data_IF_687343439664
#
_entry.id   IF_687343439664
#
_cell.length_a   1.000
_cell.length_b   1.000
_cell.length_c   1.000
_cell.angle_alpha   90.00
_cell.angle_beta   90.00
_cell.angle_gamma   90.00
#
_symmetry.space_group_name_H-M   'P 1'
#
loop_
_entity.id
_entity.type
_entity.pdbx_description
1 polymer ?
#
# COMPACT_ATOMS: atom_id res chain seq x y z
N UNK A 1 3.76 8.04 -5.39
CA UNK A 1 4.58 8.01 -6.85
C UNK A 1 4.90 6.55 -6.79
N UNK A 2 5.35 6.25 -8.22
CA UNK A 2 5.76 4.80 -8.56
C UNK A 2 7.21 5.16 -9.27
N UNK A 3 8.31 4.62 -8.96
CA UNK A 3 9.12 4.72 -9.47
C UNK A 3 9.72 3.60 -10.15
N UNK A 4 9.56 3.17 -11.55
CA UNK A 4 9.56 2.00 -12.43
C UNK A 4 11.13 1.41 -12.19
N UNK A 5 11.98 2.32 -12.56
CA UNK A 5 13.20 1.87 -12.59
C UNK A 5 14.03 1.30 -11.14
N UNK A 6 13.97 2.17 -10.41
CA UNK A 6 14.15 1.49 -8.94
C UNK A 6 13.31 1.03 -8.29
N UNK A 7 12.34 0.20 -9.12
CA UNK A 7 11.54 -1.09 -8.18
C UNK A 7 10.44 -0.47 -7.10
N UNK A 8 10.20 0.97 -6.88
CA UNK A 8 10.03 1.58 -5.54
C UNK A 8 8.32 2.24 -5.89
N UNK A 9 7.49 2.16 -4.80
CA UNK A 9 6.60 3.40 -4.61
C UNK A 9 6.84 4.30 -3.38
N UNK A 10 6.46 5.35 -3.16
CA UNK A 10 5.78 6.07 -1.83
C UNK A 10 4.57 6.34 -2.00
N UNK A 11 3.85 6.23 -0.98
CA UNK A 11 2.67 6.32 -0.26
C UNK A 11 2.38 6.95 0.29
N UNK A 12 1.53 7.89 0.55
CA UNK A 12 1.15 8.89 0.87
C UNK A 12 -0.35 8.81 1.63
N UNK A 13 -0.75 8.98 2.82
CA UNK A 13 -2.26 9.19 3.58
C UNK A 13 -2.45 10.52 4.85
N UNK A 14 -3.57 11.11 5.11
CA UNK A 14 -3.48 11.84 5.61
C UNK A 14 -3.43 11.97 7.39
N UNK A 15 -3.83 10.29 7.53
CA UNK A 15 -3.33 9.84 8.87
C UNK A 15 -2.95 8.63 8.84
N UNK A 16 -2.78 8.26 9.89
CA UNK A 16 -2.37 6.65 10.18
C UNK A 16 -2.85 5.91 11.88
N UNK A 17 -3.26 4.90 12.07
CA UNK A 17 -3.04 4.48 13.60
C UNK A 17 -2.18 4.50 14.30
N UNK A 18 -1.88 5.04 15.54
CA UNK A 18 -0.92 5.24 16.07
C UNK A 18 -0.29 3.65 16.34
N UNK A 19 -0.99 2.56 16.33
CA UNK A 19 -0.31 1.16 16.29
C UNK A 19 0.30 0.50 14.92
N UNK A 20 0.45 1.04 14.01
CA UNK A 20 0.82 0.98 12.89
C UNK A 20 2.60 2.14 12.90
N UNK A 21 2.57 2.51 14.06
CA UNK A 21 4.06 3.59 13.82
C UNK A 21 4.70 3.04 14.76
N UNK A 22 6.40 3.77 14.52
CA UNK A 22 7.02 3.46 15.71
C UNK A 22 7.15 4.77 16.53
N UNK A 23 6.91 6.00 15.58
CA UNK A 23 6.98 7.32 15.91
C UNK A 23 5.71 7.85 15.25
N UNK A 24 5.45 9.09 15.95
CA UNK A 24 4.06 9.70 15.57
C UNK A 24 4.26 10.97 16.41
N UNK A 25 3.60 12.03 15.66
CA UNK A 25 3.52 13.64 15.86
C UNK A 25 1.17 13.93 15.06
N UNK A 26 1.30 15.22 15.77
CA UNK A 26 -0.30 15.50 15.12
C UNK A 26 0.34 17.16 14.47
N UNK A 27 -0.10 16.77 13.36
CA UNK A 27 0.15 17.64 12.51
C UNK A 27 -1.20 18.55 11.51
N UNK A 28 -1.20 19.53 11.22
CA UNK A 28 -2.03 20.28 10.00
C UNK A 28 -2.01 19.36 8.76
N UNK A 29 -3.58 19.63 8.38
CA UNK A 29 -3.46 19.32 7.02
C UNK A 29 -2.75 19.81 5.99
N UNK A 30 -1.92 19.15 5.00
CA UNK A 30 -1.04 19.98 3.97
C UNK A 30 -1.63 21.20 3.40
N UNK A 31 -2.66 20.40 2.81
CA UNK A 31 -3.61 21.78 1.30
C UNK A 31 -3.81 22.89 2.06
N UNK A 32 -4.58 22.67 3.24
CA UNK A 32 -6.10 23.61 4.02
C UNK A 32 -5.11 24.32 5.59
N UNK A 33 -4.42 23.79 5.97
CA UNK A 33 -4.17 24.00 6.98
C UNK A 33 -5.20 23.71 8.53
N UNK A 34 -6.34 23.70 7.57
CA UNK A 34 -7.04 23.51 8.66
C UNK A 34 -7.68 22.15 9.53
N UNK A 35 -7.72 21.94 10.92
CA UNK A 35 -7.78 20.13 11.60
C UNK A 35 -6.53 19.61 11.69
N UNK A 36 -6.74 18.71 12.57
CA UNK A 36 -5.40 17.77 12.95
C UNK A 36 -5.43 16.58 12.70
N UNK A 37 -4.34 15.57 12.57
CA UNK A 37 -4.48 14.20 12.98
C UNK A 37 -3.06 13.61 12.79
N UNK A 38 -2.99 12.49 12.97
CA UNK A 38 -1.96 11.57 12.74
C UNK A 38 -1.08 11.59 11.81
N UNK A 39 0.60 12.09 11.91
CA UNK A 39 1.63 11.90 11.43
C UNK A 39 2.15 10.26 11.83
N UNK A 40 2.58 9.59 11.29
CA UNK A 40 3.69 8.68 11.92
C UNK A 40 4.96 8.12 10.69
N UNK A 41 5.93 7.77 11.06
CA UNK A 41 6.95 6.55 11.06
C UNK A 41 6.11 5.31 10.92
N UNK A 42 6.38 4.53 9.44
CA UNK A 42 6.28 3.05 10.13
C UNK A 42 7.81 2.71 10.58
N UNK A 43 8.01 1.57 11.35
CA UNK A 43 8.59 0.62 11.55
C UNK A 43 9.82 0.14 10.81
N UNK A 44 10.74 -0.12 10.83
CA UNK A 44 11.74 -0.53 9.76
C UNK A 44 11.11 -2.10 9.45
N UNK A 45 11.14 -2.57 8.21
CA UNK A 45 11.24 -4.06 8.18
C UNK A 45 10.17 -4.48 6.32
N UNK A 46 10.10 -5.93 6.66
CA UNK A 46 9.01 -6.45 5.39
C UNK A 46 7.63 -5.74 5.64
N UNK A 47 7.19 -5.67 4.52
CA UNK A 47 6.06 -5.38 4.23
C UNK A 47 5.05 -5.97 3.31
N UNK A 48 3.34 -6.21 3.26
CA UNK A 48 2.75 -6.54 2.19
C UNK A 48 1.99 -5.32 1.69
N UNK A 49 1.83 -5.34 0.43
CA UNK A 49 1.16 -4.16 -0.50
C UNK A 49 0.36 -5.13 -1.23
N UNK A 50 -1.21 -4.41 -1.36
CA UNK A 50 -2.09 -5.50 -2.03
C UNK A 50 -3.44 -4.60 -1.89
N UNK A 51 -4.10 -4.77 -3.22
CA UNK A 51 -5.18 -4.17 -3.69
C UNK A 51 -6.10 -5.47 -3.87
N UNK A 52 -7.10 -5.75 -3.73
CA UNK A 52 -8.51 -6.48 -4.25
C UNK A 52 -9.48 -5.12 -5.10
N UNK A 53 -9.22 -5.68 -6.25
CA UNK A 53 -10.44 -5.02 -7.45
C UNK A 53 -10.58 -5.39 -8.59
N UNK A 54 -10.39 -4.38 -9.90
CA UNK A 54 -10.87 -5.00 -11.13
C UNK A 54 -12.45 -4.88 -10.84
N UNK A 55 -13.14 -5.00 -12.28
CA UNK A 55 -14.46 -4.52 -12.92
C UNK A 55 -15.46 -5.35 -11.91
N UNK A 56 -15.12 -6.17 -11.32
CA UNK A 56 -15.77 -7.75 -10.76
C UNK A 56 -15.00 -8.13 -8.88
N UNK A 57 -14.27 -6.97 -8.91
CA UNK A 57 -13.63 -7.37 -7.41
C UNK A 57 -12.89 -8.45 -7.22
N UNK A 58 -12.43 -9.27 -7.90
CA UNK A 58 -12.00 -10.75 -8.18
C UNK A 58 -10.58 -10.62 -8.59
N UNK A 59 -9.77 -9.40 -8.96
CA UNK A 59 -8.52 -8.90 -9.36
C UNK A 59 -7.80 -8.67 -7.98
N UNK A 60 -6.60 -9.42 -7.95
CA UNK A 60 -5.68 -9.43 -6.83
C UNK A 60 -4.52 -8.37 -7.00
N UNK A 61 -4.15 -7.69 -6.60
CA UNK A 61 -2.76 -6.94 -6.44
C UNK A 61 -2.33 -7.43 -5.33
N UNK A 62 -1.13 -8.00 -4.95
CA UNK A 62 0.11 -8.42 -4.32
C UNK A 62 1.57 -8.12 -4.65
N UNK A 63 1.99 -7.64 -3.36
CA UNK A 63 3.55 -7.56 -3.69
C UNK A 63 4.13 -7.28 -2.22
N UNK A 64 5.25 -8.21 -2.06
CA UNK A 64 6.27 -8.24 -0.87
C UNK A 64 7.13 -6.81 -1.20
N UNK A 65 7.48 -5.95 0.09
CA UNK A 65 8.19 -5.34 -0.24
C UNK A 65 8.98 -4.83 1.03
N UNK A 66 10.12 -4.44 1.25
CA UNK A 66 10.78 -3.64 2.13
C UNK A 66 10.59 -2.18 2.46
N UNK A 67 10.62 -1.34 3.81
CA UNK A 67 10.82 -0.48 3.98
C UNK A 67 12.42 0.58 3.46
N UNK A 68 11.99 1.52 2.97
CA UNK A 68 13.19 2.10 2.30
C UNK A 68 13.63 3.65 3.61
N UNK A 69 11.99 4.38 3.73
CA UNK A 69 12.57 5.53 4.21
C UNK A 69 10.95 6.02 4.62
N UNK A 70 10.93 7.05 5.62
CA UNK A 70 9.57 8.12 5.25
C UNK A 70 9.67 9.41 5.27
N UNK A 71 8.72 9.71 4.05
CA UNK A 71 9.21 11.16 3.89
C UNK A 71 8.33 12.49 4.55
N UNK A 72 9.03 13.32 4.37
CA UNK A 72 8.16 14.94 4.97
C UNK A 72 7.98 16.20 3.86
N UNK A 73 7.71 15.68 2.29
CA UNK A 73 7.51 16.15 1.44
C UNK A 73 6.27 17.02 1.54
N UNK A 74 6.28 18.49 2.02
CA UNK A 74 5.27 19.16 1.81
C UNK A 74 3.84 19.15 0.88
N UNK A 75 4.73 18.63 -0.28
CA UNK A 75 3.59 18.19 -1.39
C UNK A 75 2.70 17.29 -1.14
N UNK A 76 3.04 16.25 -0.59
CA UNK A 76 1.89 15.18 -0.05
C UNK A 76 1.15 15.18 1.34
N UNK A 77 0.38 14.55 1.74
CA UNK A 77 -0.07 14.01 2.74
C UNK A 77 0.88 13.41 4.02
N UNK A 78 0.38 14.26 5.46
CA UNK A 78 1.56 14.02 6.35
C UNK A 78 2.20 12.77 6.65
N UNK A 79 1.54 11.45 6.02
CA UNK A 79 2.59 10.04 6.67
C UNK A 79 2.48 9.62 5.38
N UNK A 80 3.93 9.09 5.19
CA UNK A 80 4.48 9.25 3.95
C UNK A 80 5.49 7.82 4.27
N UNK A 81 5.66 7.01 2.77
CA UNK A 81 6.58 5.97 3.46
C UNK A 81 6.73 5.38 2.08
N UNK A 82 7.70 5.16 1.65
CA UNK A 82 8.89 4.50 0.12
C UNK A 82 8.94 2.78 0.69
N UNK A 83 8.26 2.56 0.12
CA UNK A 83 8.79 0.89 -0.06
C UNK A 83 9.89 0.29 -1.35
N UNK A 84 10.25 -0.77 -1.10
CA UNK A 84 11.39 -1.08 -2.32
C UNK A 84 10.79 -2.32 -2.42
N UNK A 85 10.24 -2.66 -3.95
CA UNK A 85 9.60 -3.97 -4.11
C UNK A 85 10.58 -5.42 -3.89
N UNK A 86 10.50 -6.06 -3.20
CA UNK A 86 11.39 -7.66 -3.52
C UNK A 86 11.44 -7.78 -4.74
N UNK A 87 10.15 -7.88 -6.15
CA UNK A 87 10.05 -8.03 -7.30
C UNK A 87 10.49 -7.06 -7.80
N UNK A 88 11.04 -6.29 -8.41
CA UNK A 88 10.76 -4.74 -8.93
C UNK A 88 10.20 -4.85 -9.84
N UNK A 89 9.47 -5.49 -11.05
CA UNK A 89 8.37 -5.70 -12.03
C UNK A 89 6.99 -5.34 -11.45
N UNK A 90 6.58 -5.16 -10.25
CA UNK A 90 5.72 -5.38 -8.85
C UNK A 90 5.49 -3.85 -9.52
N UNK A 91 6.51 -2.70 -9.51
CA UNK A 91 6.33 -1.14 -10.08
C UNK A 91 5.49 -0.97 -11.34
N UNK A 92 5.79 -1.55 -12.12
CA UNK A 92 5.50 -1.51 -13.69
C UNK A 92 4.45 -2.14 -13.76
N UNK A 93 3.92 -2.77 -12.96
CA UNK A 93 2.35 -3.60 -12.90
C UNK A 93 1.58 -2.59 -12.60
N UNK A 94 1.49 -1.79 -11.14
CA UNK A 94 0.63 -0.77 -10.69
C UNK A 94 0.38 -0.12 -12.34
N UNK A 95 1.30 0.37 -13.08
CA UNK A 95 0.95 1.27 -14.01
C UNK A 95 0.32 0.91 -15.25
N UNK A 96 0.75 -0.24 -15.34
CA UNK A 96 0.19 -1.37 -16.12
C UNK A 96 -1.61 -1.87 -16.65
N UNK A 97 -1.39 -2.20 -15.21
CA UNK A 97 -2.92 -2.69 -14.83
C UNK A 97 -3.19 -2.42 -13.78
N UNK A 98 -3.75 -1.31 -13.50
CA UNK A 98 -4.18 -0.87 -11.62
C UNK A 98 -5.35 -1.05 -11.34
N UNK A 99 -4.96 -1.45 -10.49
CA UNK A 99 -6.72 -2.25 -10.11
C UNK A 99 -6.80 -0.85 -9.16
N UNK A 100 -6.71 0.41 -9.44
CA UNK A 100 -7.45 1.73 -8.27
C UNK A 100 -5.83 2.31 -7.64
N UNK A 101 -6.33 3.51 -6.82
CA UNK A 101 -5.10 3.78 -6.27
C UNK A 101 -4.87 3.87 -4.74
N UNK A 102 -6.35 3.26 -4.29
CA UNK A 102 -6.10 2.97 -3.12
C UNK A 102 -4.99 1.43 -1.96
N UNK A 103 -4.37 1.15 -1.88
CA UNK A 103 -3.63 0.39 -1.45
C UNK A 103 -3.67 0.18 -0.02
N UNK A 104 -4.01 -1.65 0.27
CA UNK A 104 -3.60 -1.94 2.22
C UNK A 104 -1.97 -2.20 1.53
N UNK A 105 -1.90 -1.46 3.18
CA UNK A 105 -0.08 -1.90 3.80
C UNK A 105 -0.56 -2.75 4.92
N UNK A 106 0.44 -3.82 5.26
CA UNK A 106 0.34 -4.56 6.24
C UNK A 106 1.93 -5.36 6.23
N UNK A 107 2.08 -4.84 7.86
CA UNK A 107 3.71 -5.39 8.21
C UNK A 107 3.43 -6.91 8.29
N UNK A 108 4.97 -7.49 7.88
CA UNK A 108 5.17 -8.60 7.63
C UNK A 108 4.88 -9.36 6.09
N UNK A 109 5.04 -9.99 5.52
CA UNK A 109 4.91 -10.93 5.00
C UNK A 109 3.82 -11.90 4.73
N UNK A 110 2.84 -11.01 4.21
CA UNK A 110 2.12 -12.16 4.17
C UNK A 110 1.04 -12.47 2.52
N UNK A 111 1.82 -12.57 1.78
CA UNK A 111 1.67 -12.79 0.12
C UNK A 111 1.04 -13.54 0.21
N UNK A 112 1.69 -15.00 0.18
CA UNK A 112 1.06 -15.89 0.13
C UNK A 112 -0.50 -16.39 0.55
N UNK A 113 -0.82 -15.90 2.11
CA UNK A 113 -1.60 -15.92 2.39
C UNK A 113 -3.06 -15.11 1.67
N UNK A 114 -2.60 -13.80 1.50
CA UNK A 114 -3.36 -13.20 0.50
C UNK A 114 -3.78 -14.15 -1.22
N UNK A 115 -2.38 -15.46 -1.46
CA UNK A 115 -2.98 -15.28 -2.86
C UNK A 115 -3.93 -16.69 -2.45
N UNK A 116 -3.52 -17.03 -1.35
CA UNK A 116 -4.07 -18.18 -0.71
C UNK A 116 -5.96 -17.86 -0.81
N UNK A 117 -6.43 -16.63 -0.28
CA UNK A 117 -7.31 -16.22 -0.01
C UNK A 117 -8.18 -15.78 -1.30
N UNK A 118 -7.25 -15.03 -1.90
CA UNK A 118 -7.44 -14.88 -3.38
C UNK A 118 -8.05 -16.51 -4.07
N UNK A 119 -7.08 -17.13 -4.43
CA UNK A 119 -7.92 -18.86 -4.59
C UNK A 119 -9.29 -19.20 -3.95
N UNK A 120 -9.06 -19.09 -2.72
CA UNK A 120 -10.79 -19.38 -2.07
C UNK A 120 -11.60 -18.74 -2.72
N UNK A 121 -11.71 -17.19 -2.52
CA UNK A 121 -12.98 -17.05 -2.09
C UNK A 121 -13.18 -15.48 -3.51
N UNK A 122 -11.92 -15.50 -4.34
CA UNK A 122 -12.47 -14.12 -5.22
C UNK A 122 -12.59 -14.94 -6.62
N UNK A 123 -11.93 -16.24 -6.67
CA UNK A 123 -11.69 -17.29 -7.89
C UNK A 123 -13.44 -17.97 -8.12
N UNK A 124 -14.14 -17.70 -7.30
CA UNK A 124 -15.82 -18.42 -7.35
C UNK A 124 -16.16 -17.77 -8.58
N UNK A 125 -16.91 -17.77 -9.39
CA UNK A 125 -17.52 -17.90 -10.85
C UNK A 125 -18.98 -18.51 -10.61
N UNK A 126 -19.75 -18.22 -9.57
CA UNK A 126 -21.05 -18.91 -9.71
C UNK A 126 -21.68 -19.81 -10.66
N UNK A 127 -21.35 -19.46 -11.94
CA UNK A 127 -21.53 -20.31 -13.47
C UNK A 127 -20.53 -21.60 -13.86
N UNK A 128 -19.64 -22.02 -12.59
CA UNK A 128 -19.10 -23.07 -12.92
C UNK A 128 -19.40 -24.13 -11.89
N UNK A 129 -20.27 -24.28 -11.17
CA UNK A 129 -20.85 -25.07 -9.77
C UNK A 129 -22.29 -25.35 -10.49
N UNK A 130 -22.83 -26.11 -12.25
CA UNK A 130 -24.13 -26.95 -12.21
C UNK A 130 -22.85 -27.96 -13.29
#
# INVERSE_FOLDING_TARGET
MVDVEAGQITLAHCTIPRTMCSEHAVRSHFESGLGVAFQGTLPDGVYTLFRIGGATLQDLYVAKALYVSSGQDERLCRTQVTLQFAERGKALSLLRRPLGNHHLLVRGDHADKLRIYAQLFLSTNPGQMR
#
